data_IF_613603617654
#
_entry.id   IF_613603617654
#
_cell.length_a   1.000
_cell.length_b   1.000
_cell.length_c   1.000
_cell.angle_alpha   90.00
_cell.angle_beta   90.00
_cell.angle_gamma   90.00
#
_symmetry.space_group_name_H-M   'P 1'
#
loop_
_entity.id
_entity.type
_entity.pdbx_description
1 polymer ?
#
# COMPACT_ATOMS: atom_id res chain seq x y z
N UNK A 1 -7.21 -25.55 1.87
CA UNK A 1 -6.51 -24.94 2.37
C UNK A 1 -5.75 -23.90 1.60
N UNK A 2 -5.47 -22.49 2.09
CA UNK A 2 -4.52 -21.35 1.10
C UNK A 2 -3.19 -22.02 1.01
N UNK A 3 -2.45 -21.73 -0.57
CA UNK A 3 -1.49 -21.97 -0.81
C UNK A 3 -0.37 -20.94 -0.49
N UNK A 4 0.47 -21.44 0.32
CA UNK A 4 1.69 -20.59 0.43
C UNK A 4 2.52 -20.12 0.14
N UNK A 5 3.11 -20.95 -0.90
CA UNK A 5 3.91 -20.65 -2.15
C UNK A 5 3.60 -19.75 -3.36
N UNK A 6 2.19 -19.50 -4.05
CA UNK A 6 2.03 -18.96 -4.18
C UNK A 6 1.94 -17.68 -3.78
N UNK A 7 1.23 -17.71 -2.37
CA UNK A 7 0.63 -16.61 -1.93
C UNK A 7 2.41 -16.09 -1.66
N UNK A 8 3.05 -16.02 -1.54
CA UNK A 8 4.40 -15.40 -1.44
C UNK A 8 5.04 -14.85 -2.84
N UNK A 9 4.88 -15.49 -4.15
CA UNK A 9 5.15 -15.01 -5.22
C UNK A 9 4.01 -13.78 -5.65
N UNK A 10 2.97 -13.92 -4.82
CA UNK A 10 1.68 -12.99 -4.66
C UNK A 10 2.22 -11.34 -4.18
N UNK A 11 3.11 -12.26 -2.84
CA UNK A 11 3.45 -10.99 -2.33
C UNK A 11 4.42 -9.95 -3.21
N UNK A 12 5.84 -10.82 -3.72
CA UNK A 12 6.68 -10.28 -4.26
C UNK A 12 6.17 -9.17 -5.88
N UNK A 13 5.03 -9.96 -6.40
CA UNK A 13 4.91 -9.25 -8.17
C UNK A 13 3.81 -8.26 -7.52
N UNK A 14 3.04 -8.05 -6.48
CA UNK A 14 2.62 -7.29 -5.96
C UNK A 14 3.44 -5.74 -4.97
N UNK A 15 4.06 -6.62 -4.59
CA UNK A 15 5.37 -5.49 -4.26
C UNK A 15 6.02 -4.88 -5.54
N UNK A 16 6.79 -5.15 -6.48
CA UNK A 16 7.30 -5.14 -7.87
C UNK A 16 6.27 -4.09 -8.29
N UNK A 17 5.29 -4.36 -8.71
CA UNK A 17 3.75 -3.67 -9.13
C UNK A 17 4.38 -2.37 -8.37
N UNK A 18 3.71 -2.75 -7.36
CA UNK A 18 3.20 -1.19 -7.06
C UNK A 18 4.48 -0.16 -6.85
N UNK A 19 5.25 -0.59 -7.09
CA UNK A 19 6.83 -0.16 -7.03
C UNK A 19 6.93 0.88 -8.60
N UNK A 20 6.68 0.12 -9.24
CA UNK A 20 6.63 0.25 -10.74
C UNK A 20 5.47 1.14 -11.26
N UNK A 21 3.89 0.62 -11.01
CA UNK A 21 3.17 1.69 -11.53
C UNK A 21 3.06 3.13 -10.46
N UNK A 22 4.15 3.43 -9.52
CA UNK A 22 4.26 4.35 -8.64
C UNK A 22 5.66 5.31 -8.95
N UNK A 23 6.26 4.57 -10.05
CA UNK A 23 7.22 5.76 -10.47
C UNK A 23 6.95 5.99 -11.84
N UNK A 24 5.73 5.31 -12.42
CA UNK A 24 5.02 5.97 -13.64
C UNK A 24 3.54 7.05 -13.25
N UNK A 25 3.45 7.33 -11.56
CA UNK A 25 2.56 8.37 -10.96
C UNK A 25 1.36 8.26 -11.24
N UNK A 26 1.31 6.49 -11.10
CA UNK A 26 0.10 6.03 -11.35
C UNK A 26 -0.50 5.66 -10.18
N UNK A 27 -0.96 6.89 -8.95
CA UNK A 27 -1.04 6.47 -7.67
C UNK A 27 -2.06 5.85 -6.83
N UNK A 28 -3.13 6.22 -7.82
CA UNK A 28 -3.97 4.61 -7.20
C UNK A 28 -4.30 3.68 -7.52
N UNK A 29 -3.99 3.19 -8.72
CA UNK A 29 -3.37 1.64 -9.16
C UNK A 29 -2.64 1.43 -8.19
N UNK A 30 -1.36 1.99 -7.73
CA UNK A 30 -0.19 1.67 -6.87
C UNK A 30 -0.43 1.70 -5.57
N UNK A 31 -1.95 2.44 -5.31
CA UNK A 31 -2.51 2.23 -3.75
C UNK A 31 -3.22 0.53 -3.89
N UNK A 32 -4.10 0.14 -4.83
CA UNK A 32 -4.29 -1.18 -4.99
C UNK A 32 -3.32 -2.31 -4.83
N UNK A 33 -2.16 -1.80 -4.97
CA UNK A 33 -1.49 -3.13 -4.78
C UNK A 33 -0.87 -2.90 -3.62
N UNK A 34 -0.55 -1.79 -2.61
CA UNK A 34 -0.13 -1.94 -1.59
C UNK A 34 -1.40 -2.77 -0.56
N UNK A 35 -2.53 -2.54 -0.76
CA UNK A 35 -4.03 -3.21 0.05
C UNK A 35 -3.66 -4.79 -0.34
N UNK A 36 -3.11 -5.57 -1.96
CA UNK A 36 -3.18 -6.43 -2.12
C UNK A 36 -2.02 -7.39 -1.43
N UNK A 37 -1.10 -6.38 -1.22
CA UNK A 37 0.42 -6.68 -0.58
C UNK A 37 -0.21 -7.39 0.64
N UNK A 38 -0.44 -5.56 1.56
CA UNK A 38 -1.39 -6.09 3.24
C UNK A 38 -2.37 -7.73 3.64
N UNK A 39 -3.07 -7.91 2.54
CA UNK A 39 -4.35 -8.95 2.39
C UNK A 39 -3.45 -10.25 2.29
N UNK A 40 -2.46 -9.81 1.63
CA UNK A 40 -1.68 -11.23 1.43
C UNK A 40 -0.87 -11.68 2.35
N UNK A 41 -0.14 -10.90 2.79
CA UNK A 41 0.48 -10.56 4.08
C UNK A 41 -0.02 -11.55 5.18
N UNK A 42 -1.89 -10.90 5.80
CA UNK A 42 -2.47 -11.39 6.76
C UNK A 42 -2.37 -12.62 6.21
N UNK A 43 -2.89 -13.48 5.09
CA UNK A 43 -3.06 -14.46 5.23
C UNK A 43 -2.21 -15.40 5.36
N UNK A 44 -1.09 -14.97 4.62
CA UNK A 44 0.31 -15.96 5.11
C UNK A 44 1.08 -15.76 6.77
N UNK A 45 0.48 -14.95 7.30
CA UNK A 45 0.48 -14.56 8.65
C UNK A 45 -0.11 -15.95 9.66
N UNK A 46 -1.44 -15.85 8.95
CA UNK A 46 -2.73 -16.49 9.06
C UNK A 46 -2.27 -17.88 9.47
N UNK A 47 -1.84 -18.44 8.21
CA UNK A 47 -1.38 -19.82 7.83
C UNK A 47 -0.43 -20.12 8.59
N UNK A 48 0.36 -19.17 9.72
CA UNK A 48 1.79 -19.49 10.31
C UNK A 48 2.93 -20.13 9.23
N UNK A 49 2.69 -19.44 7.94
CA UNK A 49 3.68 -19.57 7.08
C UNK A 49 4.99 -18.52 7.41
N UNK A 50 4.79 -17.79 8.12
CA UNK A 50 5.72 -16.23 7.95
C UNK A 50 6.02 -16.52 9.68
N UNK A 51 7.64 -17.11 9.75
CA UNK A 51 8.14 -16.96 11.19
C UNK A 51 7.87 -15.40 12.32
N UNK A 52 8.12 -15.10 13.33
CA UNK A 52 8.05 -14.06 13.57
C UNK A 52 9.04 -12.96 13.86
N UNK A 53 10.32 -14.07 13.32
CA UNK A 53 11.57 -12.84 12.62
C UNK A 53 11.39 -11.97 11.15
N UNK A 54 10.58 -13.22 10.73
CA UNK A 54 10.09 -12.56 8.73
C UNK A 54 9.21 -11.56 9.40
N UNK A 55 8.46 -11.44 10.15
CA UNK A 55 7.04 -11.48 10.21
C UNK A 55 7.05 -9.43 10.22
N UNK A 56 8.28 -9.01 10.68
CA UNK A 56 8.82 -7.42 11.04
C UNK A 56 9.24 -6.88 10.00
N UNK A 57 10.09 -8.03 8.87
CA UNK A 57 9.79 -7.65 7.63
C UNK A 57 9.33 -7.75 6.73
N UNK A 58 8.11 -8.34 6.56
CA UNK A 58 6.83 -7.67 5.92
C UNK A 58 6.16 -6.34 6.36
N UNK A 59 5.74 -6.31 7.41
CA UNK A 59 5.36 -5.37 8.14
C UNK A 59 6.46 -4.11 7.44
N UNK A 60 7.44 -3.74 7.22
CA UNK A 60 8.34 -2.69 7.02
C UNK A 60 8.37 -2.86 5.63
N UNK A 61 7.84 -3.75 4.85
CA UNK A 61 8.21 -4.12 3.35
C UNK A 61 6.27 -3.24 2.80
N UNK A 62 5.29 -3.24 3.33
CA UNK A 62 4.24 -3.01 3.24
C UNK A 62 3.94 -1.31 3.93
N UNK A 63 4.30 -1.30 4.75
CA UNK A 63 4.57 0.46 5.40
C UNK A 63 5.14 1.15 3.88
N UNK A 64 6.56 0.81 3.83
CA UNK A 64 7.06 1.46 3.30
C UNK A 64 6.96 1.67 1.56
N UNK A 65 5.41 0.89 0.91
CA UNK A 65 4.63 0.93 0.19
C UNK A 65 3.96 1.82 0.37
N UNK A 66 3.01 2.02 1.34
CA UNK A 66 2.09 2.75 1.70
C UNK A 66 2.88 3.94 1.82
N UNK A 67 3.91 4.55 2.12
CA UNK A 67 4.57 5.66 2.59
C UNK A 67 4.52 6.46 1.31
N UNK A 68 5.52 5.61 0.05
CA UNK A 68 5.47 5.98 -1.37
C UNK A 68 4.92 6.10 -1.69
N UNK A 69 3.33 5.76 -1.63
CA UNK A 69 2.04 5.92 -2.42
C UNK A 69 1.56 7.45 -1.59
N UNK A 70 1.40 7.23 0.12
CA UNK A 70 0.86 8.52 -0.03
C UNK A 70 2.04 9.81 -0.12
N UNK A 71 3.28 10.00 0.03
CA UNK A 71 3.93 10.66 -1.09
C UNK A 71 3.53 11.08 -1.97
N UNK A 72 3.24 10.26 -3.11
CA UNK A 72 2.95 10.66 -4.21
C UNK A 72 1.35 11.11 -4.40
N UNK A 73 0.43 10.79 -3.26
CA UNK A 73 -0.82 12.00 -3.13
C UNK A 73 -0.71 12.53 -3.20
N UNK A 74 -0.27 13.13 -2.17
CA UNK A 74 0.33 14.80 -1.15
C UNK A 74 0.81 15.33 -3.05
N UNK A 75 1.34 15.02 -3.32
CA UNK A 75 2.22 16.02 -4.78
C UNK A 75 1.16 15.99 -5.38
N UNK A 76 -0.10 15.21 -5.67
CA UNK A 76 -0.92 15.21 -6.95
C UNK A 76 -1.80 15.97 -6.70
N UNK A 77 -2.38 16.06 -5.09
CA UNK A 77 -2.98 17.03 -4.09
C UNK A 77 -2.36 18.57 -4.38
N UNK A 78 -1.18 18.76 -3.94
CA UNK A 78 -0.57 19.88 -4.31
C UNK A 78 -0.36 20.69 -6.05
N UNK A 79 0.00 19.46 -6.78
CA UNK A 79 -0.01 19.88 -7.90
C UNK A 79 -1.91 20.23 -8.56
N UNK A 80 -3.04 20.26 -7.83
CA UNK A 80 -4.19 20.57 -7.66
C UNK A 80 -4.69 21.70 -7.16
N UNK A 81 -3.92 22.30 -6.89
CA UNK A 81 -3.98 23.03 -5.38
C UNK A 81 -5.44 22.69 -5.14
N UNK A 82 -5.09 21.54 -4.27
CA UNK A 82 -6.07 21.37 -2.74
C UNK A 82 -7.36 21.17 -3.04
N UNK A 83 -8.08 20.61 -3.85
CA UNK A 83 -9.48 21.04 -4.43
C UNK A 83 -10.13 20.45 -3.26
N UNK A 84 -9.76 19.58 -2.28
CA UNK A 84 -10.67 19.17 -1.08
C UNK A 84 -10.60 19.85 0.25
N UNK A 85 -9.23 21.08 0.17
CA UNK A 85 -9.62 21.42 1.48
C UNK A 85 -10.18 22.22 2.01
N UNK A 86 -11.25 23.01 0.74
CA UNK A 86 -12.34 23.69 1.04
C UNK A 86 -13.07 23.48 1.70
N UNK A 87 -13.74 22.24 1.77
CA UNK A 87 -15.20 21.34 2.14
C UNK A 87 -14.57 20.86 3.88
N UNK A 88 -13.63 20.52 4.30
CA UNK A 88 -13.09 20.40 5.61
C UNK A 88 -13.02 21.45 6.44
N UNK A 89 -12.72 22.38 5.95
CA UNK A 89 -12.31 24.09 6.62
C UNK A 89 -13.99 24.57 6.62
N UNK A 90 -15.13 23.96 5.63
CA UNK A 90 -16.12 24.86 5.80
C UNK A 90 -17.23 23.98 7.29
N UNK A 91 -16.86 22.97 7.63
CA UNK A 91 -17.65 21.80 8.96
C UNK A 91 -16.25 22.05 10.28
N UNK A 92 -15.88 23.03 10.12
CA UNK A 92 -15.16 23.21 11.36
C UNK A 92 -16.19 25.15 11.99
N UNK A 93 -16.94 25.72 11.42
CA UNK A 93 -17.46 27.39 11.33
C UNK A 93 -18.98 26.70 11.70
N UNK A 94 -19.11 25.85 12.40
CA UNK A 94 -20.67 25.39 13.49
C UNK A 94 -20.23 24.76 15.10
#
# INVERSE_FOLDING_TARGET
MADTDLLFKFFDSYEAEAKRVTGEGLILPAYDYVLKCSHTFNVLDARGAISVTERTGFISRVRNLARLVAQGYLKQREEMDYPLKSKAAACEKE
#
